data_IF_465241150012
#
_entry.id   IF_465241150012
#
_cell.length_a   1.000
_cell.length_b   1.000
_cell.length_c   1.000
_cell.angle_alpha   90.00
_cell.angle_beta   90.00
_cell.angle_gamma   90.00
#
_symmetry.space_group_name_H-M   'P 1'
#
loop_
_entity.id
_entity.type
_entity.pdbx_description
1 polymer ?
#
# COMPACT_ATOMS: atom_id res chain seq x y z
N UNK A 1 -36.93 16.28 -1.05
CA UNK A 1 -35.35 16.73 -1.96
C UNK A 1 -34.50 15.70 -2.52
N UNK A 2 -34.90 15.39 -3.58
CA UNK A 2 -34.11 14.20 -4.22
C UNK A 2 -32.73 15.02 -4.75
N UNK A 3 -31.61 14.39 -4.25
CA UNK A 3 -30.58 14.97 -5.19
C UNK A 3 -30.39 14.32 -6.60
N UNK A 4 -30.20 15.11 -7.56
CA UNK A 4 -30.03 14.39 -9.03
C UNK A 4 -28.78 13.83 -9.20
N UNK A 5 -28.93 12.13 -10.12
CA UNK A 5 -27.72 11.80 -9.84
C UNK A 5 -26.47 12.37 -10.27
N UNK A 6 -26.50 14.04 -11.24
CA UNK A 6 -25.41 14.85 -11.60
C UNK A 6 -25.07 15.61 -9.86
N UNK A 7 -25.52 15.80 -9.18
CA UNK A 7 -25.82 16.60 -8.01
C UNK A 7 -24.71 15.54 -6.83
N UNK A 8 -24.86 14.40 -7.10
CA UNK A 8 -24.08 13.33 -6.54
C UNK A 8 -22.96 13.44 -6.95
N UNK A 9 -22.87 12.77 -8.11
CA UNK A 9 -21.41 12.83 -9.07
C UNK A 9 -20.53 13.49 -8.81
N UNK A 10 -20.62 15.46 -9.41
CA UNK A 10 -20.13 16.29 -8.80
C UNK A 10 -19.71 16.55 -7.41
N UNK A 11 -20.32 16.35 -6.50
CA UNK A 11 -20.15 16.47 -5.05
C UNK A 11 -18.93 14.84 -4.60
N UNK A 12 -19.21 13.89 -5.20
CA UNK A 12 -18.27 12.97 -5.53
C UNK A 12 -16.92 12.96 -5.93
N UNK A 13 -16.93 13.78 -6.99
CA UNK A 13 -15.81 14.60 -8.11
C UNK A 13 -14.95 15.59 -6.72
N UNK A 14 -15.86 17.00 -6.54
CA UNK A 14 -14.88 17.40 -5.35
C UNK A 14 -14.42 16.61 -4.55
N UNK A 15 -15.47 15.65 -3.90
CA UNK A 15 -14.73 15.07 -2.92
C UNK A 15 -13.07 14.17 -2.91
N UNK A 16 -13.40 13.72 -4.36
CA UNK A 16 -11.76 13.14 -4.73
C UNK A 16 -10.61 14.32 -4.95
N UNK A 17 -10.98 15.36 -5.35
CA UNK A 17 -9.89 16.32 -5.94
C UNK A 17 -9.54 16.99 -4.50
N UNK A 18 -10.52 16.94 -3.53
CA UNK A 18 -9.64 18.14 -2.24
C UNK A 18 -9.16 16.73 -1.20
N UNK A 19 -8.96 15.11 -1.28
CA UNK A 19 -8.57 14.24 -0.60
C UNK A 19 -7.19 13.66 -1.63
N UNK A 20 -7.61 14.25 -2.82
CA UNK A 20 -6.19 13.70 -3.64
C UNK A 20 -6.26 11.69 -3.92
N UNK A 21 -7.44 11.79 -4.28
CA UNK A 21 -7.84 10.49 -4.68
C UNK A 21 -6.81 10.26 -5.59
N UNK A 22 -6.63 8.82 -5.55
CA UNK A 22 -5.61 7.80 -6.84
C UNK A 22 -6.55 7.92 -7.57
N UNK A 23 -5.69 8.02 -8.86
CA UNK A 23 -6.55 7.81 -10.02
C UNK A 23 -6.05 6.65 -10.45
N UNK A 24 -4.82 5.60 -10.50
CA UNK A 24 -4.46 4.85 -10.77
C UNK A 24 -3.68 4.03 -9.65
N UNK A 25 -4.63 2.64 -8.99
CA UNK A 25 -3.77 1.86 -7.92
C UNK A 25 -2.95 0.87 -8.71
N UNK A 26 -1.82 0.47 -8.50
CA UNK A 26 -0.92 -0.58 -9.13
C UNK A 26 -0.60 -1.66 -8.14
N UNK A 27 -0.60 -2.58 -8.45
CA UNK A 27 -0.50 -4.18 -7.68
C UNK A 27 0.53 -4.89 -8.61
N UNK A 28 1.69 -5.23 -7.50
CA UNK A 28 2.31 -6.47 -7.79
C UNK A 28 2.67 -7.79 -6.84
N UNK A 29 2.52 -8.96 -7.82
CA UNK A 29 3.03 -10.13 -7.31
C UNK A 29 4.13 -9.90 -6.39
N UNK A 30 4.93 -9.77 -6.85
CA UNK A 30 6.53 -9.90 -6.46
C UNK A 30 7.13 -8.78 -5.58
N UNK A 31 6.14 -7.60 -5.60
CA UNK A 31 6.65 -6.48 -5.03
C UNK A 31 7.09 -5.39 -5.46
N UNK A 32 7.72 -3.92 -5.53
CA UNK A 32 7.90 -3.17 -6.13
C UNK A 32 9.63 -2.80 -5.24
N UNK A 33 10.38 -2.73 -6.09
CA UNK A 33 11.69 -2.48 -5.55
C UNK A 33 11.69 -0.30 -5.96
N UNK A 34 12.47 0.09 -5.64
CA UNK A 34 13.05 1.21 -5.63
C UNK A 34 12.89 1.59 -7.16
N UNK A 35 14.08 1.05 -7.84
CA UNK A 35 13.97 1.36 -9.30
C UNK A 35 13.07 1.26 -9.96
N UNK A 36 11.79 -0.09 -9.61
CA UNK A 36 10.47 0.21 -10.32
C UNK A 36 9.59 0.99 -9.84
N UNK A 37 9.77 1.46 -8.56
CA UNK A 37 9.05 2.91 -7.97
C UNK A 37 9.66 3.81 -9.40
N UNK A 38 10.60 4.33 -9.12
CA UNK A 38 11.32 5.52 -9.99
C UNK A 38 11.06 5.55 -11.22
N UNK A 39 11.01 4.14 -12.38
CA UNK A 39 10.46 4.22 -13.39
C UNK A 39 9.03 4.71 -13.36
N UNK A 40 8.42 4.11 -12.80
CA UNK A 40 6.94 4.59 -12.77
C UNK A 40 6.75 6.10 -12.23
N UNK A 41 7.31 6.26 -11.42
CA UNK A 41 7.22 7.82 -11.04
C UNK A 41 8.28 8.87 -12.28
N UNK A 42 8.52 8.09 -13.20
CA UNK A 42 9.31 9.48 -14.75
C UNK A 42 8.76 8.68 -15.91
N UNK A 43 7.48 8.24 -15.79
CA UNK A 43 6.64 7.87 -16.76
C UNK A 43 5.76 9.03 -17.42
N UNK A 44 5.60 9.45 -18.02
CA UNK A 44 4.86 10.67 -18.95
C UNK A 44 3.20 10.60 -18.52
N UNK A 45 2.75 11.84 -17.88
CA UNK A 45 1.66 11.67 -17.48
C UNK A 45 1.40 11.62 -16.07
N UNK A 46 2.41 11.17 -15.22
CA UNK A 46 2.08 10.76 -13.89
C UNK A 46 2.78 12.33 -13.02
N UNK A 47 1.58 12.73 -12.39
CA UNK A 47 1.91 13.14 -11.53
C UNK A 47 2.26 13.57 -9.92
N UNK A 48 1.74 12.68 -9.52
CA UNK A 48 2.03 12.30 -8.21
C UNK A 48 2.63 11.02 -7.98
N UNK A 49 2.64 10.33 -7.21
CA UNK A 49 3.22 9.18 -6.27
C UNK A 49 3.47 8.27 -5.06
N UNK A 50 2.91 7.46 -4.74
CA UNK A 50 3.05 6.90 -3.34
C UNK A 50 2.70 5.29 -3.14
N UNK A 51 4.35 4.63 -2.87
CA UNK A 51 4.23 3.60 -2.74
C UNK A 51 4.56 3.25 -1.31
N UNK A 52 3.32 2.11 -1.01
CA UNK A 52 2.72 1.55 0.04
C UNK A 52 3.01 0.32 0.49
N UNK A 53 3.27 -0.24 1.63
CA UNK A 53 3.19 -1.60 2.00
C UNK A 53 1.50 -1.47 2.36
N UNK A 54 0.98 -3.10 2.04
CA UNK A 54 -0.16 -3.12 2.61
C UNK A 54 -0.02 -4.89 2.75
N UNK A 55 -0.54 -5.24 4.18
CA UNK A 55 -0.57 -6.45 4.34
C UNK A 55 -1.66 -6.73 5.66
N UNK A 56 -2.64 -8.11 5.13
CA UNK A 56 -3.83 -8.49 6.07
C UNK A 56 -2.98 -9.33 7.32
N UNK A 57 -3.57 -9.04 8.66
CA UNK A 57 -2.85 -9.70 9.88
C UNK A 57 -4.43 -9.97 10.32
N UNK A 58 -4.48 -10.93 11.78
CA UNK A 58 -5.41 -11.11 12.76
C UNK A 58 -5.33 -10.61 13.90
N UNK A 59 -6.00 -10.05 14.76
CA UNK A 59 -6.29 -9.68 15.83
C UNK A 59 -7.47 -10.08 16.57
N UNK A 60 -7.61 -9.95 17.82
CA UNK A 60 -8.89 -10.49 18.79
C UNK A 60 -9.29 -9.01 19.27
N UNK A 61 -10.63 -8.01 18.91
CA UNK A 61 -11.38 -7.72 19.35
C UNK A 61 -12.67 -7.97 20.31
N UNK A 62 -12.40 -7.67 21.80
CA UNK A 62 -13.36 -7.92 22.74
C UNK A 62 -13.55 -9.70 22.42
N UNK A 63 -12.49 -10.20 22.47
CA UNK A 63 -12.32 -11.97 22.66
C UNK A 63 -12.76 -12.17 21.03
N UNK A 64 -13.09 -11.83 19.79
CA UNK A 64 -13.36 -11.78 18.83
C UNK A 64 -11.98 -11.75 17.75
N UNK A 65 -11.87 -12.93 16.65
CA UNK A 65 -11.05 -13.05 16.36
C UNK A 65 -11.51 -11.66 15.10
N UNK A 66 -11.14 -11.13 14.34
CA UNK A 66 -10.75 -9.84 13.22
C UNK A 66 -9.74 -9.83 12.38
N UNK A 67 -10.12 -9.81 11.15
CA UNK A 67 -9.17 -9.81 9.77
C UNK A 67 -8.96 -8.18 10.23
N UNK A 68 -7.26 -7.71 9.94
CA UNK A 68 -7.29 -6.01 9.86
C UNK A 68 -6.12 -6.06 8.68
N UNK A 69 -6.39 -4.56 7.68
CA UNK A 69 -5.45 -4.43 6.94
C UNK A 69 -4.75 -3.30 7.55
N UNK A 70 -3.30 -3.63 7.48
CA UNK A 70 -2.57 -3.13 8.03
C UNK A 70 -1.61 -2.23 6.89
N UNK A 71 -1.69 -1.02 6.60
CA UNK A 71 -0.95 0.02 5.57
C UNK A 71 -0.84 1.45 5.87
N UNK A 72 0.63 1.77 5.11
CA UNK A 72 1.26 2.60 5.25
C UNK A 72 0.18 4.14 5.47
N UNK A 73 1.23 4.99 6.11
CA UNK A 73 0.64 6.37 6.25
C UNK A 73 1.80 7.23 5.76
N UNK A 74 1.86 7.80 4.89
CA UNK A 74 2.81 9.32 4.65
C UNK A 74 3.35 9.61 5.92
N UNK A 75 5.03 9.64 6.22
CA UNK A 75 6.00 10.21 7.02
C UNK A 75 5.62 11.50 7.48
N UNK A 76 6.22 11.66 5.54
CA UNK A 76 6.31 13.12 5.68
C UNK A 76 5.61 14.23 5.22
N UNK A 77 5.84 15.27 4.95
CA UNK A 77 5.09 16.68 3.77
C UNK A 77 3.50 16.39 4.06
N UNK A 78 2.86 16.25 4.78
CA UNK A 78 2.16 16.23 4.36
C UNK A 78 1.14 16.84 4.29
N UNK A 79 1.31 17.90 3.26
CA UNK A 79 1.02 19.49 2.53
C UNK A 79 -0.02 19.22 1.54
N UNK A 80 -1.17 20.36 1.19
CA UNK A 80 -1.87 19.84 0.32
C UNK A 80 -1.21 20.24 -0.89
N UNK A 81 -0.12 21.07 -0.27
CA UNK A 81 1.06 21.39 -2.39
C UNK A 81 1.37 20.15 -2.27
N UNK A 82 1.41 19.37 -1.69
CA UNK A 82 2.46 17.87 -2.00
C UNK A 82 1.50 16.91 -2.81
N UNK A 83 2.03 16.60 -4.44
CA UNK A 83 1.06 15.74 -5.26
C UNK A 83 1.51 14.21 -4.79
N UNK A 84 2.44 13.76 -3.78
CA UNK A 84 2.66 12.50 -3.47
C UNK A 84 2.00 12.45 -1.91
N UNK A 85 0.94 13.26 -1.42
CA UNK A 85 0.65 13.04 -0.79
C UNK A 85 -0.60 12.66 -1.32
N UNK A 86 -0.99 11.25 -1.53
CA UNK A 86 -2.08 10.80 -2.22
C UNK A 86 -2.93 10.10 -0.96
N UNK A 87 -4.85 9.91 -1.67
CA UNK A 87 -5.44 9.34 -0.58
C UNK A 87 -5.07 9.80 0.93
N UNK A 88 -5.09 11.33 0.59
CA UNK A 88 -5.13 12.20 1.92
C UNK A 88 -6.33 11.79 3.06
N UNK A 89 -5.51 11.74 4.21
CA UNK A 89 -6.00 11.26 5.64
C UNK A 89 -7.09 12.80 6.08
N UNK A 90 -7.82 12.35 6.60
CA UNK A 90 -8.79 13.45 7.84
C UNK A 90 -8.43 12.70 9.08
N UNK A 91 -8.14 13.87 9.56
CA UNK A 91 -8.09 13.23 11.50
C UNK A 91 -9.49 13.60 12.11
N UNK A 92 -10.10 12.65 12.28
CA UNK A 92 -11.59 12.68 13.10
C UNK A 92 -11.24 13.25 14.64
N UNK A 93 -10.14 12.07 14.92
CA UNK A 93 -9.82 12.20 16.75
C UNK A 93 -8.51 11.93 16.85
N UNK A 94 -7.25 12.49 18.03
CA UNK A 94 -5.96 12.31 17.99
C UNK A 94 -5.41 13.12 17.14
N UNK A 95 -4.26 11.81 16.53
CA UNK A 95 -2.80 12.45 15.69
C UNK A 95 -2.64 11.08 14.76
N UNK A 96 -1.69 11.60 13.77
CA UNK A 96 -0.99 10.34 13.26
C UNK A 96 0.27 9.61 14.01
N UNK A 97 0.49 8.22 13.31
CA UNK A 97 1.81 8.04 13.93
C UNK A 97 2.80 8.46 13.68
N UNK A 98 3.98 8.68 14.52
CA UNK A 98 5.05 9.40 14.53
C UNK A 98 6.27 8.77 14.50
N UNK A 99 5.88 7.04 14.75
CA UNK A 99 6.98 6.52 15.75
C UNK A 99 6.09 4.98 15.16
N UNK A 100 7.47 3.74 15.11
CA UNK A 100 7.38 2.52 14.84
C UNK A 100 6.45 2.66 16.29
N UNK A 101 5.18 1.26 16.43
CA UNK A 101 4.26 0.51 17.25
C UNK A 101 3.22 1.60 17.84
N UNK A 102 3.06 2.61 16.76
CA UNK A 102 1.77 3.61 17.01
C UNK A 102 0.87 3.68 15.23
N UNK A 103 -0.45 3.56 15.48
CA UNK A 103 -1.47 3.55 14.39
C UNK A 103 -2.61 4.47 14.44
N UNK A 104 -3.30 4.41 13.52
CA UNK A 104 -4.33 5.12 13.25
C UNK A 104 -5.50 4.21 13.02
N UNK A 105 -6.71 4.29 13.61
CA UNK A 105 -7.61 2.92 12.85
C UNK A 105 -8.85 4.04 11.50
N UNK A 106 -8.72 3.10 10.81
CA UNK A 106 -10.20 3.90 9.86
C UNK A 106 -11.23 4.23 10.45
N UNK A 107 -12.05 5.12 10.71
CA UNK A 107 -13.33 5.45 11.37
C UNK A 107 -14.48 4.76 10.33
N UNK A 108 -15.20 3.64 11.77
CA UNK A 108 -16.08 2.49 11.62
C UNK A 108 -17.09 2.90 12.47
N UNK A 109 -18.50 3.03 12.05
CA UNK A 109 -19.75 3.01 13.18
C UNK A 109 -19.40 1.71 14.03
N UNK A 110 -19.50 0.77 13.27
CA UNK A 110 -19.18 -0.80 13.94
C UNK A 110 -17.92 -1.39 14.72
N UNK A 111 -16.60 -0.53 14.59
CA UNK A 111 -15.66 -0.32 15.52
C UNK A 111 -15.29 1.05 16.43
N UNK A 112 -15.99 1.79 16.02
CA UNK A 112 -16.07 3.04 17.25
C UNK A 112 -15.96 2.98 18.81
N UNK A 113 -17.06 2.12 18.98
CA UNK A 113 -17.50 1.36 20.22
C UNK A 113 -16.73 0.42 20.70
N UNK A 114 -15.56 -0.19 20.40
CA UNK A 114 -14.85 -1.33 20.55
C UNK A 114 -13.24 -1.06 20.69
N UNK A 115 -13.57 0.49 20.08
CA UNK A 115 -11.55 0.35 20.08
C UNK A 115 -11.10 2.17 20.09
N UNK A 116 -10.42 2.36 20.97
CA UNK A 116 -10.35 4.10 21.90
C UNK A 116 -8.82 4.18 21.59
N UNK A 117 -8.99 5.70 21.00
CA UNK A 117 -7.25 6.04 21.47
C UNK A 117 -6.50 5.74 22.64
N UNK A 118 -5.29 5.20 22.72
CA UNK A 118 -4.72 4.81 23.46
C UNK A 118 -4.88 3.03 23.50
N UNK A 119 -5.58 2.95 23.42
CA UNK A 119 -5.98 0.83 23.08
C UNK A 119 -4.99 0.65 22.26
N UNK A 120 -4.24 -0.76 22.84
CA UNK A 120 -3.09 -1.75 22.09
C UNK A 120 -3.73 -2.53 21.16
N UNK A 121 -3.42 -2.40 20.05
CA UNK A 121 -3.89 -3.85 18.93
C UNK A 121 -2.49 -4.87 19.02
N UNK A 122 -2.87 -5.71 19.18
CA UNK A 122 -2.16 -6.88 18.78
C UNK A 122 -2.20 -7.74 17.87
N UNK A 123 -1.33 -7.88 17.05
CA UNK A 123 -1.41 -8.70 15.80
C UNK A 123 -0.32 -9.77 15.57
N UNK A 124 -1.31 -10.32 14.57
CA UNK A 124 -0.75 -11.88 14.29
C UNK A 124 -0.78 -11.95 13.15
N UNK A 125 0.00 -13.03 12.14
CA UNK A 125 0.17 -13.25 10.51
C UNK A 125 -1.23 -14.18 10.27
N UNK A 126 -2.24 -14.90 11.09
CA UNK A 126 -3.06 -15.43 10.82
C UNK A 126 -2.60 -16.88 9.68
N UNK A 127 -1.73 -16.94 9.48
CA UNK A 127 -1.13 -18.14 9.00
C UNK A 127 0.37 -18.77 9.40
N UNK A 128 0.63 -19.65 8.88
CA UNK A 128 1.75 -20.58 9.77
C UNK A 128 3.42 -19.34 9.23
N UNK A 129 3.60 -18.22 9.10
CA UNK A 129 4.53 -17.10 9.02
C UNK A 129 4.85 -16.85 10.17
N UNK A 130 5.94 -16.03 10.35
CA UNK A 130 5.83 -15.11 11.49
C UNK A 130 5.02 -13.63 10.74
N UNK A 131 4.51 -13.41 12.41
CA UNK A 131 4.63 -11.71 11.82
C UNK A 131 5.75 -10.44 11.62
N UNK A 132 6.95 -11.24 12.16
CA UNK A 132 8.09 -10.01 12.08
C UNK A 132 8.86 -10.25 10.83
N UNK A 133 8.00 -11.43 10.00
CA UNK A 133 8.54 -11.25 8.55
C UNK A 133 8.17 -10.15 7.75
N UNK A 134 6.61 -9.13 8.43
CA UNK A 134 6.65 -8.64 7.68
C UNK A 134 6.29 -7.14 8.30
N UNK A 135 6.16 -6.86 10.05
CA UNK A 135 6.32 -5.65 11.01
C UNK A 135 7.23 -5.89 11.65
N UNK A 136 7.83 -4.81 12.32
CA UNK A 136 9.14 -4.92 12.77
C UNK A 136 7.96 -5.21 14.39
N UNK A 137 7.46 -4.80 15.07
CA UNK A 137 6.43 -4.91 16.10
C UNK A 137 5.17 -5.66 15.92
N UNK A 138 4.57 -6.42 16.82
CA UNK A 138 3.13 -7.03 16.81
C UNK A 138 2.30 -6.02 17.65
N UNK A 139 2.64 -5.39 18.07
CA UNK A 139 1.82 -4.33 18.99
C UNK A 139 1.40 -2.76 18.78
N UNK A 140 0.41 -2.03 18.37
CA UNK A 140 0.72 -0.68 18.25
C UNK A 140 -0.69 0.02 19.13
N UNK A 141 0.00 0.84 19.02
CA UNK A 141 -0.65 1.84 20.16
C UNK A 141 -1.81 2.85 19.20
N UNK A 142 -3.27 2.76 19.46
CA UNK A 142 -4.29 3.69 18.42
C UNK A 142 -4.15 5.39 19.21
N UNK A 143 -3.37 6.10 18.12
CA UNK A 143 -2.94 7.28 18.69
C UNK A 143 -4.40 8.19 18.00
N UNK A 144 -4.95 7.77 16.88
CA UNK A 144 -6.24 8.72 16.33
C UNK A 144 -6.97 7.53 15.64
N UNK A 145 -7.83 7.98 15.22
CA UNK A 145 -9.27 7.84 14.28
C UNK A 145 -9.35 8.91 13.22
N UNK A 146 -9.33 8.22 11.79
CA UNK A 146 -8.94 9.17 10.61
C UNK A 146 -10.26 8.73 9.67
N UNK A 147 -10.31 9.38 8.54
CA UNK A 147 -11.43 9.27 7.56
C UNK A 147 -10.39 9.33 6.17
N UNK A 148 -10.86 8.33 5.36
CA UNK A 148 -9.96 8.11 4.11
C UNK A 148 -10.71 7.65 3.39
N UNK A 149 -10.43 8.51 1.43
CA UNK A 149 -11.15 8.85 0.22
C UNK A 149 -10.96 6.83 0.12
N UNK A 150 -10.26 5.95 0.20
CA UNK A 150 -9.44 5.18 -0.40
C UNK A 150 -10.07 4.10 0.03
N UNK A 151 -11.07 4.38 1.28
CA UNK A 151 -12.34 3.27 1.44
C UNK A 151 -13.75 4.24 1.59
N UNK A 152 -14.60 4.08 0.54
CA UNK A 152 -15.73 4.72 0.62
C UNK A 152 -16.65 4.03 0.83
N UNK A 153 -16.50 2.73 1.02
CA UNK A 153 -17.92 1.56 1.23
C UNK A 153 -17.26 0.76 2.48
N UNK A 154 -18.23 0.37 3.39
CA UNK A 154 -18.40 -0.25 4.73
C UNK A 154 -17.31 -1.76 4.45
N UNK A 155 -17.30 -2.41 3.49
CA UNK A 155 -16.80 -3.55 2.46
C UNK A 155 -14.84 -3.21 1.86
N UNK A 156 -14.12 -3.38 3.01
CA UNK A 156 -12.91 -3.45 2.52
C UNK A 156 -12.11 -4.21 1.56
N UNK A 157 -12.83 -5.23 1.32
CA UNK A 157 -12.70 -6.25 0.67
C UNK A 157 -12.01 -7.73 1.53
N UNK A 158 -11.35 -8.66 0.95
CA UNK A 158 -11.16 -9.96 1.33
C UNK A 158 -10.34 -10.52 1.34
N UNK A 159 -9.51 -11.20 2.14
CA UNK A 159 -8.31 -11.28 2.32
C UNK A 159 -8.22 -13.04 2.47
N UNK A 160 -6.95 -13.22 2.58
CA UNK A 160 -6.33 -14.62 2.30
C UNK A 160 -6.00 -15.46 3.97
N UNK A 161 -6.26 -14.24 5.15
CA UNK A 161 -6.16 -14.69 6.40
C UNK A 161 -7.28 -14.64 7.06
N UNK A 162 -7.73 -15.39 8.38
CA UNK A 162 -8.48 -15.35 9.07
C UNK A 162 -9.90 -16.05 8.52
N UNK A 163 -10.98 -15.09 8.65
CA UNK A 163 -12.54 -15.42 8.53
C UNK A 163 -12.62 -15.01 6.79
N UNK A 164 -11.62 -14.82 5.85
CA UNK A 164 -11.72 -14.39 4.47
C UNK A 164 -12.19 -12.79 3.69
N UNK A 165 -12.61 -11.86 5.35
CA UNK A 165 -13.29 -10.71 5.19
C UNK A 165 -12.45 -9.63 5.95
N UNK A 166 -11.75 -8.45 5.76
CA UNK A 166 -11.29 -7.65 6.30
C UNK A 166 -12.19 -6.40 7.23
N UNK A 167 -12.28 -7.04 8.38
CA UNK A 167 -12.92 -6.10 9.12
C UNK A 167 -12.64 -4.94 9.52
N UNK A 168 -11.55 -4.24 9.33
CA UNK A 168 -11.18 -3.06 9.77
C UNK A 168 -9.49 -2.61 9.02
N UNK A 169 -9.39 -1.19 9.22
CA UNK A 169 -7.94 -1.00 8.43
C UNK A 169 -7.11 -0.18 9.66
N UNK A 170 -5.97 -0.48 9.92
CA UNK A 170 -5.16 0.36 10.60
C UNK A 170 -4.20 0.80 9.59
N UNK A 171 -3.56 2.04 9.73
CA UNK A 171 -2.26 2.68 9.19
C UNK A 171 -1.27 3.26 10.00
N UNK A 172 0.03 2.26 9.80
CA UNK A 172 1.25 2.36 10.50
C UNK A 172 2.05 3.46 9.69
N UNK A 173 2.88 3.83 10.27
CA UNK A 173 4.36 4.50 9.61
C UNK A 173 4.81 3.34 9.04
N UNK A 174 5.86 3.97 7.75
CA UNK A 174 6.59 2.85 6.84
C UNK A 174 7.53 2.39 7.40
N UNK A 175 8.38 2.96 8.27
CA UNK A 175 9.01 2.37 8.98
C UNK A 175 9.17 1.34 10.26
N UNK A 176 7.59 0.93 10.36
CA UNK A 176 6.99 -0.48 11.06
C UNK A 176 6.93 -1.32 10.21
N UNK A 177 7.55 -1.22 8.44
CA UNK A 177 7.55 -2.42 8.11
C UNK A 177 9.08 -3.21 8.24
N UNK A 178 9.15 -4.46 7.85
CA UNK A 178 10.16 -5.21 7.94
C UNK A 178 10.84 -5.58 6.23
N UNK A 179 9.99 -5.27 5.39
CA UNK A 179 10.34 -5.40 4.40
C UNK A 179 10.82 -4.21 3.18
N UNK A 180 11.37 -4.59 2.39
CA UNK A 180 12.15 -3.62 1.80
C UNK A 180 11.74 -3.72 0.03
N UNK A 181 10.73 -4.09 0.01
CA UNK A 181 10.03 -3.93 -1.35
C UNK A 181 8.46 -3.29 -0.91
N UNK A 182 8.00 -2.44 -1.83
CA UNK A 182 6.53 -1.88 -1.87
C UNK A 182 5.47 -3.16 -2.44
N UNK A 183 4.43 -3.09 -1.73
CA UNK A 183 3.28 -4.10 -2.36
C UNK A 183 2.55 -3.74 -3.34
N UNK A 184 1.87 -2.25 -3.10
CA UNK A 184 1.36 -1.23 -3.73
C UNK A 184 1.93 0.10 -4.22
N UNK A 185 1.51 0.71 -4.87
CA UNK A 185 1.49 1.57 -5.46
C UNK A 185 0.04 2.66 -6.09
N UNK A 186 0.11 4.01 -5.33
CA UNK A 186 -0.90 5.00 -5.82
C UNK A 186 -0.53 6.10 -6.66
N UNK A 187 -0.65 6.17 -7.72
CA UNK A 187 -0.71 7.05 -8.79
C UNK A 187 -1.77 8.29 -8.87
N UNK A 188 -1.45 9.50 -8.98
CA UNK A 188 -2.05 10.65 -9.58
C UNK A 188 -1.58 10.80 -11.40
N UNK A 189 -2.62 11.19 -12.13
CA UNK A 189 -1.97 11.52 -13.46
C UNK A 189 -2.67 13.08 -13.69
N UNK A 190 -1.32 13.38 -14.82
CA UNK A 190 -1.44 15.02 -14.75
C UNK A 190 -2.30 15.44 -15.71
N UNK A 191 -3.38 16.33 -15.08
CA UNK A 191 -4.47 16.93 -15.79
C UNK A 191 -5.81 16.58 -15.30
N UNK A 192 -5.57 15.09 -15.12
CA UNK A 192 -6.62 14.11 -14.61
C UNK A 192 -7.71 14.82 -13.81
N UNK A 193 -7.26 15.90 -12.87
CA UNK A 193 -7.82 16.70 -11.82
C UNK A 193 -8.63 18.00 -11.85
N UNK A 194 -8.57 18.46 -13.60
CA UNK A 194 -9.26 19.22 -14.28
C UNK A 194 -10.43 18.73 -15.24
N UNK A 195 -10.04 17.45 -14.98
CA UNK A 195 -11.86 16.64 -15.53
C UNK A 195 -13.08 16.09 -14.44
N UNK A 196 -13.69 16.21 -15.41
CA UNK A 196 -15.06 15.51 -14.38
C UNK A 196 -14.61 13.80 -14.49
N UNK A 197 -14.20 13.44 -13.16
CA UNK A 197 -13.78 11.81 -13.19
C UNK A 197 -14.95 10.81 -13.48
N UNK A 198 -16.53 11.06 -14.20
CA UNK A 198 -16.93 10.09 -14.80
C UNK A 198 -17.30 10.95 -16.30
N UNK A 199 -16.51 11.19 -16.76
CA UNK A 199 -16.34 12.08 -18.31
C UNK A 199 -15.27 10.86 -18.95
N UNK A 200 -15.64 11.00 -20.29
CA UNK A 200 -14.75 9.90 -21.08
C UNK A 200 -13.31 10.06 -21.20
N UNK A 201 -13.61 11.34 -21.66
CA UNK A 201 -11.94 12.84 -21.43
C UNK A 201 -11.24 12.20 -20.52
N UNK A 202 -11.85 11.68 -19.06
CA UNK A 202 -10.76 11.27 -17.88
C UNK A 202 -10.17 10.20 -18.06
N UNK A 203 -11.16 9.28 -18.43
CA UNK A 203 -11.41 7.76 -18.57
C UNK A 203 -10.07 7.55 -19.61
N UNK A 204 -10.27 8.25 -20.45
CA UNK A 204 -9.38 7.98 -22.02
C UNK A 204 -7.74 8.70 -21.57
N UNK A 205 -7.55 9.72 -20.68
CA UNK A 205 -6.29 10.19 -19.92
C UNK A 205 -5.63 9.46 -19.18
N UNK A 206 -6.13 9.04 -18.29
CA UNK A 206 -5.84 7.93 -17.15
C UNK A 206 -5.78 6.56 -18.13
N UNK A 207 -6.50 5.82 -18.75
CA UNK A 207 -6.08 4.92 -19.60
C UNK A 207 -4.73 5.13 -20.47
N UNK A 208 -4.46 6.36 -20.71
CA UNK A 208 -2.73 6.53 -21.49
C UNK A 208 -2.01 6.24 -20.86
N UNK A 209 -2.00 7.03 -19.83
CA UNK A 209 -1.16 7.04 -18.55
C UNK A 209 -0.87 5.54 -18.32
N UNK A 210 -1.56 4.78 -17.93
CA UNK A 210 -1.84 3.14 -17.55
C UNK A 210 -1.28 2.20 -18.01
N UNK A 211 -0.93 2.89 -19.77
CA UNK A 211 -0.28 2.27 -20.59
C UNK A 211 0.33 2.20 -20.63
N UNK A 212 0.95 3.62 -20.36
CA UNK A 212 2.55 3.91 -20.40
C UNK A 212 3.08 3.23 -19.60
N UNK A 213 2.74 3.31 -17.92
CA UNK A 213 3.29 2.67 -17.07
C UNK A 213 2.91 1.25 -17.08
N UNK A 214 1.93 0.73 -17.69
CA UNK A 214 2.06 -0.94 -18.23
C UNK A 214 3.14 -1.62 -18.78
N UNK A 215 3.87 -0.62 -19.95
CA UNK A 215 5.06 -0.67 -20.77
C UNK A 215 6.31 -0.17 -20.19
N UNK A 216 6.22 0.56 -19.20
CA UNK A 216 7.38 0.53 -18.50
C UNK A 216 7.82 -0.59 -17.09
N UNK A 217 6.57 -0.96 -16.67
CA UNK A 217 6.60 -2.08 -15.59
C UNK A 217 7.20 -3.47 -16.53
N UNK A 218 6.84 -3.70 -18.04
CA UNK A 218 6.99 -4.95 -18.68
C UNK A 218 8.49 -4.66 -18.91
N UNK A 219 9.11 -3.50 -19.25
CA UNK A 219 10.88 -3.73 -19.61
C UNK A 219 11.66 -4.04 -18.03
N UNK A 220 10.95 -3.11 -17.22
CA UNK A 220 11.36 -3.40 -15.27
C UNK A 220 11.88 -4.97 -15.24
N UNK A 221 10.10 -5.74 -15.53
CA UNK A 221 10.42 -6.87 -15.16
C UNK A 221 10.52 -8.36 -15.99
N UNK A 222 11.52 -7.99 -17.16
CA UNK A 222 12.14 -8.51 -18.13
C UNK A 222 13.50 -8.06 -17.53
N UNK A 223 14.23 -6.81 -17.00
CA UNK A 223 15.52 -6.62 -16.64
C UNK A 223 15.39 -7.81 -15.45
N UNK A 224 14.67 -7.46 -14.85
CA UNK A 224 14.59 -8.09 -13.07
C UNK A 224 15.08 -9.83 -13.31
N UNK A 225 13.87 -10.61 -14.29
CA UNK A 225 13.87 -11.54 -14.28
C UNK A 225 15.31 -11.69 -14.77
N UNK A 226 16.00 -11.10 -15.75
CA UNK A 226 17.70 -11.40 -16.49
C UNK A 226 18.19 -11.52 -15.25
N UNK A 227 18.33 -10.22 -14.41
CA UNK A 227 19.49 -9.88 -13.24
C UNK A 227 19.36 -11.36 -12.45
N UNK A 228 18.49 -11.91 -12.09
CA UNK A 228 18.17 -12.99 -11.01
C UNK A 228 18.43 -14.02 -12.02
N UNK A 229 17.83 -14.42 -12.96
CA UNK A 229 18.90 -15.75 -13.58
C UNK A 229 20.19 -15.52 -13.43
N UNK A 230 21.09 -14.32 -14.03
CA UNK A 230 22.63 -13.85 -13.80
C UNK A 230 23.11 -14.42 -12.58
N UNK A 231 22.15 -13.88 -11.45
CA UNK A 231 22.67 -13.77 -9.87
C UNK A 231 22.70 -15.87 -10.04
N UNK A 232 21.58 -16.01 -10.51
CA UNK A 232 21.59 -17.34 -9.97
C UNK A 232 23.28 -18.80 -11.16
N UNK A 233 23.03 -18.22 -12.00
CA UNK A 233 24.13 -18.91 -12.66
C UNK A 233 25.83 -18.22 -11.99
N UNK A 234 25.91 -17.52 -11.54
CA UNK A 234 26.87 -16.67 -10.98
C UNK A 234 27.52 -17.52 -9.68
N UNK A 235 26.08 -17.76 -8.80
CA UNK A 235 25.98 -18.37 -7.55
C UNK A 235 26.90 -19.79 -7.96
N UNK A 236 25.76 -20.72 -8.74
CA UNK A 236 26.24 -22.06 -9.45
C UNK A 236 27.24 -21.76 -10.13
N UNK A 237 27.99 -21.00 -10.61
CA UNK A 237 29.43 -21.38 -11.09
C UNK A 237 31.03 -21.37 -9.89
N UNK A 238 30.58 -20.19 -9.08
CA UNK A 238 31.07 -20.30 -7.72
C UNK A 238 31.20 -21.74 -7.00
N UNK A 239 30.13 -22.01 -6.51
CA UNK A 239 29.58 -23.41 -5.85
C UNK A 239 30.50 -24.14 -6.80
N UNK A 240 30.43 -24.68 -8.11
CA UNK A 240 31.02 -25.57 -8.69
C UNK A 240 32.70 -25.09 -8.62
N UNK A 241 33.23 -24.00 -8.37
CA UNK A 241 34.80 -24.01 -8.48
C UNK A 241 35.27 -24.10 -7.29
N UNK A 242 34.31 -23.60 -5.94
CA UNK A 242 34.52 -24.15 -4.88
C UNK A 242 34.93 -25.75 -4.38
N UNK A 243 33.73 -26.35 -5.50
CA UNK A 243 33.72 -28.20 -5.30
C UNK A 243 34.83 -28.50 -5.33
N UNK A 244 35.17 -27.56 -6.92
CA UNK A 244 36.47 -28.51 -7.92
C UNK A 244 37.47 -28.25 -6.91
N UNK A 245 38.32 -27.28 -6.64
CA UNK A 245 38.86 -26.82 -5.72
C UNK A 245 39.11 -27.39 -4.16
N UNK A 246 37.76 -27.97 -3.83
CA UNK A 246 37.94 -28.62 -2.31
C UNK A 246 38.37 -30.35 -3.06
N UNK A 247 37.83 -31.12 -4.20
CA UNK A 247 37.67 -32.28 -4.52
C UNK A 247 39.69 -32.24 -4.70
N UNK A 248 40.31 -30.99 -5.12
CA UNK A 248 41.48 -31.15 -5.91
C UNK A 248 42.08 -31.12 -4.68
N UNK A 249 42.09 -30.22 -3.22
CA UNK A 249 42.67 -30.30 -2.04
C UNK A 249 42.58 -31.41 -1.48
N UNK A 250 41.90 -32.58 -1.43
CA UNK A 250 41.39 -33.84 -0.70
C UNK A 250 42.39 -34.84 -1.72
N UNK A 251 42.86 -34.68 -2.82
CA UNK A 251 43.42 -35.77 -3.55
C UNK A 251 44.70 -35.81 -3.52
N UNK A 252 45.51 -34.74 -2.93
CA UNK A 252 46.48 -34.81 -2.65
C UNK A 252 47.04 -35.55 -1.87
#
# INVERSE_FOLDING_TARGET
VTASSEDMKHSSDCYYDEYNLMDLRILSGVGFTDEDIDAIRNTEGVEGLFATHTIDAVTKIDGTQSTVRVMTVPDDNLTDDNKDYINRLRIKEGRLPEKEGECVIRYSEFYQEKIEIGDVITLSSGNDSDISDSLKTDEYEVVGIVYTPYYVSYDIGQSDVGNGSVGFCIMVTDSSFAREYYTEVFATVEGAKELDTYSDEYFDLVGETKERIEDAAEERLDARVQSVKDDIESERRKTIDEIYENVRTEVR
#
